data_IF_479074747686
#
_entry.id   IF_479074747686
#
_cell.length_a   1.000
_cell.length_b   1.000
_cell.length_c   1.000
_cell.angle_alpha   90.00
_cell.angle_beta   90.00
_cell.angle_gamma   90.00
#
_symmetry.space_group_name_H-M   'P 1'
#
loop_
_entity.id
_entity.type
_entity.pdbx_description
1 polymer ?
#
# COMPACT_ATOMS: atom_id res chain seq x y z
N UNK A 1 32.44 -10.24 -19.16
CA UNK A 1 32.44 -9.60 -17.81
C UNK A 1 31.52 -8.42 -18.03
N UNK A 2 32.01 -7.31 -18.66
CA UNK A 2 30.85 -5.89 -19.26
C UNK A 2 29.83 -5.91 -19.54
N UNK A 3 29.42 -7.11 -20.52
CA UNK A 3 28.15 -7.55 -21.07
C UNK A 3 27.18 -7.83 -19.99
N UNK A 4 27.79 -8.67 -18.89
CA UNK A 4 27.33 -9.47 -17.77
C UNK A 4 26.29 -8.62 -17.11
N UNK A 5 27.65 -7.64 -16.19
CA UNK A 5 26.98 -6.62 -15.55
C UNK A 5 26.15 -5.30 -16.37
N UNK A 6 26.73 -5.33 -17.57
CA UNK A 6 25.33 -4.62 -18.37
C UNK A 6 23.55 -5.21 -18.55
N UNK A 7 24.20 -6.42 -18.34
CA UNK A 7 22.86 -7.17 -18.42
C UNK A 7 21.84 -7.25 -17.41
N UNK A 8 22.80 -7.41 -16.10
CA UNK A 8 21.99 -7.46 -14.94
C UNK A 8 21.39 -6.26 -14.18
N UNK A 9 22.04 -5.03 -14.44
CA UNK A 9 21.97 -3.67 -13.86
C UNK A 9 20.13 -3.55 -14.58
N UNK A 10 20.01 -4.64 -15.86
CA UNK A 10 18.59 -4.06 -16.40
C UNK A 10 17.02 -4.66 -15.21
N UNK A 11 17.78 -5.38 -14.92
CA UNK A 11 16.78 -6.34 -13.90
C UNK A 11 16.08 -5.36 -12.83
N UNK A 12 17.00 -4.81 -12.22
CA UNK A 12 16.03 -3.52 -11.18
C UNK A 12 14.97 -3.01 -11.94
N UNK A 13 15.22 -2.25 -13.27
CA UNK A 13 14.49 -1.74 -13.70
C UNK A 13 13.29 -2.11 -14.31
N UNK A 14 13.50 -3.28 -15.03
CA UNK A 14 12.17 -4.46 -15.42
C UNK A 14 11.37 -4.91 -13.85
N UNK A 15 12.26 -4.88 -13.00
CA UNK A 15 10.93 -5.49 -11.26
C UNK A 15 10.58 -4.11 -10.71
N UNK A 16 10.80 -2.29 -10.88
CA UNK A 16 10.27 -1.86 -10.88
C UNK A 16 9.14 -1.59 -12.05
N UNK A 17 9.57 -1.49 -13.00
CA UNK A 17 8.07 -1.66 -14.08
C UNK A 17 7.20 -2.58 -13.62
N UNK A 18 7.45 -3.89 -13.49
CA UNK A 18 6.38 -4.96 -12.80
C UNK A 18 5.71 -4.27 -11.59
N UNK A 19 6.65 -3.60 -11.21
CA UNK A 19 5.63 -3.59 -9.24
C UNK A 19 5.25 -2.40 -9.58
N UNK A 20 5.05 -1.11 -10.41
CA UNK A 20 4.43 0.28 -10.77
C UNK A 20 3.29 -0.36 -11.65
N UNK A 21 3.17 -1.56 -12.23
CA UNK A 21 2.24 -2.27 -13.22
C UNK A 21 1.14 -2.88 -12.16
N UNK A 22 1.55 -3.41 -11.65
CA UNK A 22 1.22 -4.28 -10.49
C UNK A 22 -0.25 -3.37 -9.54
N UNK A 23 0.72 -1.77 -8.83
CA UNK A 23 0.14 -1.11 -8.55
C UNK A 23 -0.62 -0.37 -9.35
N UNK A 24 -0.64 0.14 -10.48
CA UNK A 24 -1.47 0.83 -11.24
C UNK A 24 -2.48 0.05 -11.61
N UNK A 25 -2.80 -1.04 -11.95
CA UNK A 25 -3.44 -2.25 -12.20
C UNK A 25 -4.67 -2.44 -11.24
N UNK A 26 -4.08 -2.18 -9.93
CA UNK A 26 -4.93 -2.24 -8.56
C UNK A 26 -5.39 -1.14 -8.76
N UNK A 27 -4.75 0.43 -8.47
CA UNK A 27 -5.47 1.41 -7.85
C UNK A 27 -6.76 1.63 -8.90
N UNK A 28 -6.50 1.04 -10.45
CA UNK A 28 -7.05 1.30 -11.90
C UNK A 28 -8.69 0.36 -11.25
N UNK A 29 -8.66 -0.82 -10.71
CA UNK A 29 -10.04 -1.61 -10.47
C UNK A 29 -10.25 -0.47 -9.16
N UNK A 30 -9.61 -0.39 -8.25
CA UNK A 30 -10.27 0.68 -7.47
C UNK A 30 -11.01 2.06 -8.09
N UNK A 31 -10.34 2.34 -8.45
CA UNK A 31 -11.22 3.75 -8.97
C UNK A 31 -12.90 3.94 -9.00
N UNK A 32 -13.53 2.83 -9.70
CA UNK A 32 -14.86 2.80 -9.92
C UNK A 32 -15.86 2.88 -8.32
N UNK A 33 -15.40 2.59 -7.01
CA UNK A 33 -15.48 2.32 -5.80
C UNK A 33 -15.67 3.74 -5.21
N UNK A 34 -14.83 4.86 -5.58
CA UNK A 34 -14.48 6.27 -5.60
C UNK A 34 -15.44 7.15 -6.28
N UNK A 35 -16.06 6.46 -7.43
CA UNK A 35 -17.69 7.17 -7.90
C UNK A 35 -18.56 7.57 -7.46
N UNK A 36 -18.77 6.69 -6.16
CA UNK A 36 -20.34 6.64 -5.39
C UNK A 36 -19.81 7.06 -4.02
N UNK A 37 -20.06 8.64 -3.53
CA UNK A 37 -19.13 9.32 -2.06
C UNK A 37 -19.44 8.24 -0.91
N UNK A 38 -20.51 7.52 -0.86
CA UNK A 38 -20.75 6.26 0.48
C UNK A 38 -19.85 5.25 0.80
N UNK A 39 -19.58 4.96 -0.94
CA UNK A 39 -18.70 3.67 -0.82
C UNK A 39 -16.90 4.28 -1.03
N UNK A 40 -16.91 5.86 -0.79
CA UNK A 40 -15.65 6.48 -0.92
C UNK A 40 -15.61 6.55 0.63
N UNK A 41 -16.27 7.13 1.54
CA UNK A 41 -16.35 6.99 2.89
C UNK A 41 -15.95 5.82 3.44
N UNK A 42 -17.00 4.65 3.23
CA UNK A 42 -16.99 3.63 3.53
C UNK A 42 -15.50 3.10 3.69
N UNK A 43 -14.76 3.17 2.45
CA UNK A 43 -13.31 2.71 2.40
C UNK A 43 -12.58 3.39 3.34
N UNK A 44 -12.83 4.96 3.26
CA UNK A 44 -12.03 5.59 4.50
C UNK A 44 -11.99 5.34 5.85
N UNK A 45 -13.41 5.21 6.07
CA UNK A 45 -13.73 4.49 7.95
C UNK A 45 -12.95 3.41 8.06
N UNK A 46 -13.20 2.75 7.45
CA UNK A 46 -12.30 1.47 7.21
C UNK A 46 -11.41 1.08 7.81
N UNK A 47 -9.99 2.04 6.54
CA UNK A 47 -8.47 1.99 6.59
C UNK A 47 -8.36 2.82 8.10
N UNK A 48 -9.18 4.38 8.10
CA UNK A 48 -9.25 4.74 9.33
C UNK A 48 -9.04 4.02 10.96
N UNK A 49 -10.44 3.81 10.89
CA UNK A 49 -10.92 2.53 12.18
C UNK A 49 -9.76 0.93 12.19
N UNK A 50 -9.33 0.56 11.13
CA UNK A 50 -8.65 -0.47 11.45
C UNK A 50 -7.55 -0.02 11.59
N UNK A 51 -6.47 0.94 11.04
CA UNK A 51 -5.46 1.47 11.37
C UNK A 51 -5.54 1.85 13.25
N UNK A 52 -6.33 2.55 13.69
CA UNK A 52 -6.66 3.52 15.07
C UNK A 52 -6.98 2.27 15.74
N UNK A 53 -7.95 1.18 15.52
CA UNK A 53 -8.09 -0.49 16.28
C UNK A 53 -6.60 -0.79 16.30
N UNK A 54 -5.38 -1.10 15.60
CA UNK A 54 -4.02 -1.63 16.01
C UNK A 54 -3.49 -0.75 15.81
N UNK A 55 -3.11 0.44 15.95
CA UNK A 55 -2.53 1.15 16.74
C UNK A 55 -3.10 1.13 18.47
N UNK A 56 -4.26 1.29 18.71
CA UNK A 56 -4.40 1.23 20.14
C UNK A 56 -4.32 0.25 20.81
N UNK A 57 -4.44 -0.92 20.23
CA UNK A 57 -4.22 -2.03 20.76
C UNK A 57 -2.73 -2.34 20.90
N UNK A 58 -1.91 -2.04 20.08
CA UNK A 58 -0.11 -2.10 20.56
C UNK A 58 -0.04 -1.21 21.26
N UNK A 59 -0.65 0.26 21.47
CA UNK A 59 -0.18 1.00 22.79
C UNK A 59 -0.31 0.87 23.45
N UNK A 60 -1.81 -0.40 23.95
CA UNK A 60 -2.47 -1.15 25.26
C UNK A 60 -1.33 -1.95 25.30
N UNK A 61 -0.71 -2.88 24.25
CA UNK A 61 0.09 -4.02 24.91
C UNK A 61 1.53 -3.61 25.31
N UNK A 62 1.60 -2.09 25.04
CA UNK A 62 3.24 -2.04 25.34
C UNK A 62 3.58 -0.93 26.18
N UNK A 63 2.37 -0.95 26.78
CA UNK A 63 1.93 0.27 28.15
C UNK A 63 1.72 1.52 27.91
N UNK A 64 2.15 1.86 26.83
CA UNK A 64 2.11 3.26 26.07
C UNK A 64 0.54 4.36 26.62
N UNK A 65 -0.09 3.49 27.17
CA UNK A 65 -1.49 4.22 27.85
C UNK A 65 -0.74 5.80 28.45
N UNK A 66 -1.17 6.68 28.12
CA UNK A 66 -1.12 8.12 28.93
C UNK A 66 -1.18 7.71 30.11
N UNK A 67 0.07 8.22 31.01
CA UNK A 67 0.03 8.04 32.47
C UNK A 67 -0.94 9.06 33.17
#
# INVERSE_FOLDING_TARGET
MKDFFINVSRYPTYLLSLILGIFIAFFDSLKPWFKNPVTAIAIVGILAGGFAFIAFTLRAMLGLSAA
#
